data_IF_348377089739
#
_entry.id   IF_348377089739
#
_cell.length_a   1.000
_cell.length_b   1.000
_cell.length_c   1.000
_cell.angle_alpha   90.00
_cell.angle_beta   90.00
_cell.angle_gamma   90.00
#
_symmetry.space_group_name_H-M   'P 1'
#
loop_
_entity.id
_entity.type
_entity.pdbx_description
1 polymer ?
#
# COMPACT_ATOMS: atom_id res chain seq x y z
N UNK A 1 -69.13 52.94 -25.41
CA UNK A 1 -67.85 53.13 -25.62
C UNK A 1 -66.87 53.74 -25.02
N UNK A 2 -65.45 53.12 -24.30
CA UNK A 2 -65.24 54.07 -23.36
C UNK A 2 -63.52 54.19 -23.22
N UNK A 3 -63.00 55.22 -23.90
CA UNK A 3 -62.01 55.77 -22.78
C UNK A 3 -60.33 55.05 -23.02
N UNK A 4 -59.73 56.25 -24.39
CA UNK A 4 -58.34 55.78 -23.91
C UNK A 4 -57.29 56.76 -22.94
N UNK A 5 -56.86 56.43 -21.66
CA UNK A 5 -55.88 57.50 -21.28
C UNK A 5 -54.27 57.08 -20.66
N UNK A 6 -53.31 56.54 -21.36
CA UNK A 6 -52.60 57.15 -21.15
C UNK A 6 -51.75 56.67 -19.23
N UNK A 7 -51.54 55.98 -19.00
CA UNK A 7 -50.96 55.43 -18.07
C UNK A 7 -49.65 54.31 -17.92
N UNK A 8 -48.99 54.25 -19.08
CA UNK A 8 -47.62 53.39 -18.77
C UNK A 8 -46.52 53.18 -19.23
N UNK A 9 -46.27 54.55 -18.38
CA UNK A 9 -44.66 55.08 -18.01
C UNK A 9 -44.61 55.16 -16.53
N UNK A 10 -44.65 54.10 -15.91
CA UNK A 10 -43.53 54.05 -14.41
C UNK A 10 -43.61 52.88 -13.40
N UNK A 11 -43.76 51.66 -14.11
CA UNK A 11 -43.20 50.89 -13.53
C UNK A 11 -42.57 49.76 -14.42
N UNK A 12 -40.79 50.10 -14.26
CA UNK A 12 -40.08 49.31 -15.55
C UNK A 12 -38.82 49.42 -14.77
N UNK A 13 -38.36 50.41 -13.45
CA UNK A 13 -37.25 50.73 -13.50
C UNK A 13 -36.58 50.21 -11.90
N UNK A 14 -37.06 49.17 -10.91
CA UNK A 14 -36.79 49.05 -9.69
C UNK A 14 -36.99 47.14 -9.50
N UNK A 15 -37.00 46.37 -10.50
CA UNK A 15 -36.45 44.81 -10.15
C UNK A 15 -35.78 44.54 -11.72
N UNK A 16 -34.38 45.02 -11.66
CA UNK A 16 -33.17 43.88 -11.92
C UNK A 16 -32.16 44.79 -11.83
N UNK A 17 -31.77 45.18 -10.74
CA UNK A 17 -30.24 45.53 -10.52
C UNK A 17 -29.38 45.57 -8.77
N UNK A 18 -30.21 43.63 -8.22
CA UNK A 18 -29.26 43.56 -7.49
C UNK A 18 -28.64 42.16 -8.65
N UNK A 19 -27.93 42.65 -9.32
CA UNK A 19 -26.71 41.65 -9.40
C UNK A 19 -26.03 41.37 -8.17
N UNK A 20 -26.27 39.95 -7.99
CA UNK A 20 -25.30 39.80 -7.16
C UNK A 20 -23.88 39.58 -7.13
N UNK A 21 -23.21 39.94 -6.79
CA UNK A 21 -22.44 39.69 -6.30
C UNK A 21 -22.23 38.50 -5.41
N UNK A 22 -22.58 37.06 -6.30
CA UNK A 22 -21.89 36.01 -5.85
C UNK A 22 -20.39 36.03 -5.90
N UNK A 23 -19.66 35.54 -4.76
CA UNK A 23 -18.23 35.64 -4.61
C UNK A 23 -18.22 34.44 -5.89
N UNK A 24 -17.59 34.36 -7.10
CA UNK A 24 -16.78 33.83 -8.19
C UNK A 24 -15.94 32.93 -7.00
N UNK A 25 -16.50 31.90 -6.56
CA UNK A 25 -15.75 30.73 -5.93
C UNK A 25 -14.91 30.12 -7.36
N UNK A 26 -13.76 30.33 -7.52
CA UNK A 26 -13.07 30.25 -8.43
C UNK A 26 -13.45 28.00 -8.54
N UNK A 27 -13.84 28.03 -9.37
CA UNK A 27 -14.33 26.11 -9.98
C UNK A 27 -12.28 25.73 -9.59
N UNK A 28 -12.41 24.96 -9.43
CA UNK A 28 -11.33 24.34 -9.03
C UNK A 28 -10.30 23.39 -10.03
N UNK A 29 -9.68 24.06 -10.93
CA UNK A 29 -9.03 24.04 -11.92
C UNK A 29 -8.89 21.72 -11.84
N UNK A 30 -9.55 21.14 -12.24
CA UNK A 30 -9.38 19.67 -12.19
C UNK A 30 -7.67 19.00 -12.10
N UNK A 31 -7.64 18.63 -10.98
CA UNK A 31 -5.89 18.14 -10.61
C UNK A 31 -5.10 19.35 -9.84
N UNK A 32 -5.51 20.22 -9.32
CA UNK A 32 -5.18 21.45 -8.44
C UNK A 32 -5.02 20.28 -7.17
N UNK A 33 -4.27 21.02 -6.22
CA UNK A 33 -5.05 20.83 -5.02
C UNK A 33 -5.51 21.79 -4.29
N UNK A 34 -5.92 21.98 -2.98
CA UNK A 34 -7.19 22.57 -2.57
C UNK A 34 -6.15 23.54 -1.80
N UNK A 35 -6.68 24.53 -1.93
CA UNK A 35 -5.92 25.85 -0.94
C UNK A 35 -5.08 25.69 0.38
N UNK A 36 -5.57 25.13 1.23
CA UNK A 36 -5.64 24.63 2.49
C UNK A 36 -4.97 23.27 2.45
N UNK A 37 -4.07 22.91 1.49
CA UNK A 37 -3.77 21.24 1.45
C UNK A 37 -3.02 21.39 2.44
N UNK A 38 -1.99 22.34 3.30
CA UNK A 38 -0.65 21.75 4.05
C UNK A 38 -1.34 21.44 5.74
N UNK A 39 -2.59 22.28 5.54
CA UNK A 39 -3.16 22.63 7.11
C UNK A 39 -4.71 21.25 6.97
N UNK A 40 -4.96 21.08 6.00
CA UNK A 40 -5.65 19.42 5.98
C UNK A 40 -4.78 18.35 6.17
N UNK A 41 -3.87 18.87 5.66
CA UNK A 41 -2.72 17.23 5.71
C UNK A 41 -2.01 16.82 7.44
N UNK A 42 -1.90 18.19 7.69
CA UNK A 42 -1.79 18.94 9.34
C UNK A 42 -2.70 17.89 9.90
N UNK A 43 -4.01 18.40 9.65
CA UNK A 43 -5.07 17.97 10.46
C UNK A 43 -4.94 16.34 10.93
N UNK A 44 -4.87 15.84 9.44
CA UNK A 44 -5.27 14.44 9.69
C UNK A 44 -4.18 13.67 10.19
N UNK A 45 -2.96 14.28 9.64
CA UNK A 45 -1.40 13.79 10.51
C UNK A 45 -1.72 14.29 11.84
N UNK A 46 -2.21 15.08 12.27
CA UNK A 46 -1.93 14.73 13.69
C UNK A 46 -2.97 13.80 14.67
N UNK A 47 -4.04 13.47 14.04
CA UNK A 47 -4.87 12.52 14.32
C UNK A 47 -4.48 11.24 14.28
N UNK A 48 -3.53 10.99 12.97
CA UNK A 48 -2.85 9.68 12.39
C UNK A 48 -1.82 9.26 13.81
N UNK A 49 -1.40 10.61 13.84
CA UNK A 49 -0.12 10.41 15.57
C UNK A 49 -0.41 9.77 16.62
N UNK A 50 -2.55 10.39 16.50
CA UNK A 50 -2.89 10.57 17.89
C UNK A 50 -3.34 8.69 18.16
N UNK A 51 -3.93 8.82 17.48
CA UNK A 51 -4.52 7.80 16.89
C UNK A 51 -4.18 6.04 16.35
N UNK A 52 -3.67 6.13 15.58
CA UNK A 52 -2.61 5.20 15.58
C UNK A 52 -1.56 4.81 15.60
N UNK A 53 -0.80 6.06 16.18
CA UNK A 53 0.44 5.93 16.47
C UNK A 53 1.69 5.86 15.51
N UNK A 54 1.39 7.03 14.14
CA UNK A 54 1.65 7.46 12.95
C UNK A 54 3.15 7.68 13.81
N UNK A 55 4.58 6.81 13.29
CA UNK A 55 5.56 7.61 13.46
C UNK A 55 6.45 7.36 12.25
N UNK A 56 7.24 8.54 11.43
CA UNK A 56 7.54 7.94 10.33
C UNK A 56 7.41 9.61 9.08
N UNK A 57 8.00 9.41 8.36
CA UNK A 57 8.32 10.42 7.48
C UNK A 57 6.81 10.66 5.74
N UNK A 58 6.38 11.36 5.36
CA UNK A 58 5.22 11.37 4.42
C UNK A 58 5.83 12.48 2.94
N UNK A 59 5.48 12.43 2.07
CA UNK A 59 6.08 13.46 1.02
C UNK A 59 4.35 13.07 0.41
N UNK A 60 3.81 14.68 -0.33
CA UNK A 60 3.14 14.84 -1.59
C UNK A 60 3.57 15.44 -2.80
N UNK A 61 3.99 15.03 -3.97
CA UNK A 61 4.44 16.13 -4.67
C UNK A 61 3.88 16.35 -5.74
N UNK A 62 3.87 17.34 -6.89
CA UNK A 62 3.64 17.02 -8.29
C UNK A 62 4.94 17.41 -9.21
N UNK A 63 4.39 17.46 -10.15
CA UNK A 63 5.74 17.44 -11.62
C UNK A 63 6.88 17.67 -11.12
N UNK A 64 7.43 17.04 -9.79
CA UNK A 64 8.84 16.78 -9.39
C UNK A 64 9.06 17.47 -8.36
N UNK A 65 7.72 18.36 -7.82
CA UNK A 65 8.36 19.44 -7.13
C UNK A 65 7.42 18.87 -5.59
N UNK A 66 7.73 18.84 -4.40
CA UNK A 66 7.22 18.54 -3.16
C UNK A 66 6.11 19.25 -2.63
N UNK A 67 4.98 19.33 -2.75
CA UNK A 67 4.37 20.05 -2.23
C UNK A 67 3.91 20.13 -0.60
N UNK A 68 4.07 18.91 -0.25
CA UNK A 68 4.17 18.32 1.40
C UNK A 68 5.41 17.82 1.47
N UNK A 69 6.55 18.07 2.51
CA UNK A 69 7.63 17.23 2.65
C UNK A 69 7.62 17.13 4.73
N UNK A 70 7.00 15.98 5.05
CA UNK A 70 7.28 16.48 7.11
C UNK A 70 8.04 14.80 7.79
N UNK A 71 8.18 15.22 8.70
CA UNK A 71 8.43 13.58 9.15
C UNK A 71 7.93 14.22 10.51
N UNK A 72 7.26 12.67 10.84
CA UNK A 72 5.98 12.94 12.55
C UNK A 72 6.81 11.86 13.63
N UNK A 73 6.49 11.94 14.55
CA UNK A 73 6.93 10.73 15.88
C UNK A 73 8.55 10.97 15.54
N UNK A 74 9.18 9.78 15.86
CA UNK A 74 10.55 9.52 16.59
C UNK A 74 11.04 8.51 15.78
N UNK A 75 12.29 8.46 14.96
CA UNK A 75 12.94 7.76 14.05
C UNK A 75 13.83 6.74 14.76
N UNK A 76 14.28 7.47 16.44
CA UNK A 76 14.51 6.81 17.23
C UNK A 76 14.16 6.98 18.86
N UNK A 77 13.53 6.20 19.03
CA UNK A 77 12.72 6.43 20.59
C UNK A 77 13.40 6.18 21.59
N UNK A 78 14.84 5.89 21.56
CA UNK A 78 15.87 5.02 22.97
C UNK A 78 16.47 7.15 22.86
N UNK A 79 16.70 7.28 22.03
CA UNK A 79 17.35 8.95 21.76
C UNK A 79 16.32 10.10 21.51
N UNK A 80 15.41 9.45 21.41
CA UNK A 80 14.62 10.88 21.04
C UNK A 80 15.10 11.54 20.33
N UNK A 81 15.33 11.01 18.76
CA UNK A 81 15.72 11.81 17.58
C UNK A 81 14.07 11.19 16.77
N UNK A 82 14.18 12.77 16.42
CA UNK A 82 12.58 13.12 15.45
C UNK A 82 12.70 12.62 14.17
N UNK A 83 12.02 11.80 13.07
CA UNK A 83 11.87 11.77 12.23
C UNK A 83 11.70 12.97 11.60
N UNK A 84 11.98 12.75 9.94
CA UNK A 84 12.77 14.27 9.11
C UNK A 84 12.71 13.15 7.77
N UNK A 85 12.08 14.56 6.68
CA UNK A 85 12.45 14.12 5.10
C UNK A 85 13.28 13.11 4.99
N UNK A 86 14.68 13.04 5.65
CA UNK A 86 16.31 13.09 5.45
C UNK A 86 16.27 11.87 6.35
N UNK A 87 14.99 11.04 6.76
CA UNK A 87 15.31 9.83 7.88
C UNK A 87 15.10 8.82 6.70
N UNK A 88 15.88 7.68 6.87
CA UNK A 88 15.90 6.40 6.14
C UNK A 88 15.17 5.18 6.62
N UNK A 89 14.50 4.97 5.96
CA UNK A 89 13.70 3.69 6.29
C UNK A 89 13.73 2.43 5.23
N UNK A 90 13.28 1.26 5.63
CA UNK A 90 13.51 -0.24 5.12
C UNK A 90 12.39 0.09 4.27
N UNK A 91 12.42 -0.63 2.87
CA UNK A 91 11.67 -0.13 2.03
C UNK A 91 10.26 -1.70 2.16
N UNK A 92 10.98 -2.49 2.79
CA UNK A 92 10.35 -4.06 2.00
C UNK A 92 9.89 -3.93 0.95
N UNK A 93 8.78 -4.32 0.30
CA UNK A 93 8.21 -5.00 -0.88
C UNK A 93 7.92 -3.76 -2.14
N UNK A 94 8.41 -2.08 -1.72
CA UNK A 94 8.51 -1.68 -2.45
C UNK A 94 10.02 -1.86 -3.18
N UNK A 95 10.78 -2.60 -2.83
CA UNK A 95 11.99 -3.29 -3.24
C UNK A 95 11.78 -3.73 -4.78
N UNK A 96 10.75 -4.52 -4.77
CA UNK A 96 10.14 -5.00 -6.20
C UNK A 96 10.07 -4.41 -7.63
N UNK A 97 10.08 -3.15 -7.13
CA UNK A 97 9.66 -1.94 -8.69
C UNK A 97 11.40 -1.73 -9.07
N UNK A 98 12.16 -1.91 -8.07
CA UNK A 98 13.39 -1.71 -8.22
C UNK A 98 14.37 -3.12 -9.30
N UNK A 99 13.88 -4.37 -8.59
CA UNK A 99 13.80 -5.69 -9.65
C UNK A 99 13.29 -5.83 -10.99
N UNK A 100 12.09 -5.11 -10.84
CA UNK A 100 11.52 -5.28 -12.25
C UNK A 100 11.94 -4.34 -13.00
N UNK A 101 12.83 -3.08 -12.59
CA UNK A 101 13.11 -2.39 -13.37
C UNK A 101 14.24 -2.92 -13.85
N UNK A 102 15.38 -3.32 -13.11
CA UNK A 102 16.24 -4.17 -13.48
C UNK A 102 16.35 -4.90 -14.75
N UNK A 103 15.20 -5.74 -14.52
CA UNK A 103 15.06 -7.05 -15.11
C UNK A 103 14.44 -6.10 -17.05
N UNK A 104 13.84 -5.61 -16.70
CA UNK A 104 13.79 -4.48 -18.13
C UNK A 104 14.68 -3.86 -18.73
N UNK A 105 15.58 -3.15 -17.84
CA UNK A 105 16.97 -2.73 -18.62
C UNK A 105 17.72 -3.66 -19.26
N UNK A 106 17.82 -5.18 -18.76
CA UNK A 106 18.19 -6.25 -18.98
C UNK A 106 17.61 -6.68 -20.48
N UNK A 107 16.31 -7.05 -20.67
CA UNK A 107 15.58 -7.12 -21.41
C UNK A 107 16.11 -6.50 -22.69
N UNK A 108 15.83 -4.85 -22.02
CA UNK A 108 16.36 -3.73 -23.55
C UNK A 108 17.47 -3.61 -24.03
N UNK A 109 18.15 -4.35 -23.44
CA UNK A 109 20.09 -4.49 -23.99
C UNK A 109 20.21 -5.82 -24.43
N UNK A 110 19.11 -6.86 -24.44
CA UNK A 110 19.06 -7.75 -24.92
C UNK A 110 19.34 -9.10 -24.91
N UNK A 111 19.70 -9.35 -23.04
CA UNK A 111 20.15 -9.95 -22.63
C UNK A 111 19.14 -11.29 -21.70
N UNK A 112 18.24 -11.27 -21.84
CA UNK A 112 17.05 -11.80 -21.49
C UNK A 112 15.71 -11.45 -22.25
N UNK A 113 14.31 -12.40 -22.06
CA UNK A 113 13.21 -11.63 -22.20
C UNK A 113 12.43 -12.49 -21.25
N UNK A 114 11.27 -11.63 -21.23
CA UNK A 114 10.65 -12.47 -20.09
C UNK A 114 9.75 -13.54 -20.39
N UNK A 115 9.66 -13.54 -21.71
CA UNK A 115 9.55 -15.02 -22.37
C UNK A 115 10.38 -15.98 -21.96
N UNK A 116 11.53 -16.46 -21.48
CA UNK A 116 12.78 -17.37 -21.53
C UNK A 116 11.94 -17.58 -20.28
N UNK A 117 11.93 -19.18 -20.47
CA UNK A 117 12.06 -20.16 -19.39
C UNK A 117 13.39 -19.93 -18.31
N UNK A 118 12.52 -20.32 -16.97
CA UNK A 118 13.75 -19.52 -16.14
C UNK A 118 14.91 -20.55 -15.39
N UNK A 119 14.43 -22.01 -15.84
CA UNK A 119 15.30 -23.49 -15.62
C UNK A 119 16.65 -22.87 -16.45
N UNK A 120 16.57 -22.27 -17.43
CA UNK A 120 18.56 -21.84 -18.52
C UNK A 120 19.08 -20.98 -16.97
N UNK A 121 18.51 -20.39 -16.45
CA UNK A 121 19.20 -18.97 -15.21
C UNK A 121 19.77 -20.43 -14.31
N UNK A 122 19.45 -21.39 -13.49
CA UNK A 122 19.51 -22.00 -12.90
C UNK A 122 19.86 -24.03 -12.93
N UNK A 123 21.10 -23.86 -12.16
CA UNK A 123 22.22 -25.33 -11.89
C UNK A 123 20.37 -26.28 -11.12
N UNK A 124 20.52 -27.66 -11.80
CA UNK A 124 19.34 -28.06 -10.64
C UNK A 124 18.00 -27.85 -10.49
N UNK A 125 17.13 -27.00 -11.97
CA UNK A 125 16.26 -27.01 -12.06
C UNK A 125 14.96 -27.69 -12.04
N UNK A 126 14.14 -28.21 -10.81
CA UNK A 126 13.15 -28.93 -11.04
C UNK A 126 12.44 -29.04 -12.41
N UNK A 127 11.89 -29.86 -12.81
CA UNK A 127 11.23 -30.26 -13.87
C UNK A 127 9.92 -29.79 -13.35
N UNK A 128 9.31 -29.70 -12.34
CA UNK A 128 7.70 -28.82 -12.06
C UNK A 128 8.21 -27.08 -12.67
N UNK A 129 9.46 -26.64 -12.92
CA UNK A 129 9.51 -25.45 -13.00
C UNK A 129 9.75 -25.19 -14.50
N UNK A 130 10.07 -26.48 -15.43
CA UNK A 130 10.54 -26.09 -16.55
C UNK A 130 9.52 -24.90 -17.79
N UNK A 131 8.45 -25.08 -17.31
CA UNK A 131 7.37 -24.18 -18.25
C UNK A 131 7.00 -22.64 -17.77
N UNK A 132 7.74 -22.79 -16.39
CA UNK A 132 7.58 -21.19 -15.56
C UNK A 132 8.71 -20.21 -16.24
N UNK A 133 8.30 -18.98 -16.66
CA UNK A 133 9.26 -18.09 -17.46
C UNK A 133 9.05 -17.13 -16.26
N UNK A 134 9.75 -15.82 -16.92
CA UNK A 134 10.45 -14.94 -15.92
C UNK A 134 9.75 -14.37 -15.92
N UNK A 135 8.26 -14.06 -16.82
CA UNK A 135 7.19 -13.16 -16.98
C UNK A 135 6.14 -13.85 -15.63
N UNK A 136 6.20 -15.07 -15.56
CA UNK A 136 5.60 -15.58 -14.43
C UNK A 136 6.05 -15.23 -13.06
N UNK A 137 7.18 -14.64 -12.67
CA UNK A 137 8.29 -14.43 -11.27
C UNK A 137 7.32 -13.08 -11.43
N UNK A 138 7.52 -12.13 -12.58
CA UNK A 138 7.34 -10.75 -12.88
C UNK A 138 5.56 -10.41 -12.36
N UNK A 139 4.90 -10.99 -12.58
CA UNK A 139 3.05 -11.49 -12.29
C UNK A 139 2.90 -11.53 -10.93
N UNK A 140 3.69 -12.80 -10.57
CA UNK A 140 3.31 -13.24 -9.07
C UNK A 140 2.18 -14.25 -9.55
N UNK A 141 2.46 -15.31 -10.99
CA UNK A 141 1.38 -16.18 -10.99
C UNK A 141 2.35 -17.55 -11.77
N UNK A 142 3.24 -17.67 -10.77
CA UNK A 142 4.47 -18.97 -11.12
C UNK A 142 3.98 -20.59 -10.67
N UNK A 143 3.08 -20.25 -9.74
CA UNK A 143 2.84 -21.09 -9.08
C UNK A 143 3.67 -22.11 -7.78
N UNK A 144 4.90 -21.19 -7.29
CA UNK A 144 6.30 -21.22 -6.40
C UNK A 144 5.60 -21.22 -5.39
N UNK A 145 6.22 -21.73 -4.42
CA UNK A 145 5.45 -21.44 -3.08
C UNK A 145 6.52 -20.20 -2.38
N UNK A 146 5.69 -19.36 -1.77
CA UNK A 146 6.58 -18.42 -1.26
C UNK A 146 7.21 -18.57 0.22
N UNK A 147 8.74 -18.11 -0.02
CA UNK A 147 9.63 -19.11 1.54
C UNK A 147 9.20 -18.01 2.60
N UNK A 148 8.05 -17.35 2.39
CA UNK A 148 7.93 -16.18 3.79
C UNK A 148 6.30 -16.86 4.10
N UNK A 149 5.55 -17.97 3.43
CA UNK A 149 4.83 -18.60 3.88
C UNK A 149 5.49 -19.78 5.08
N UNK A 150 6.52 -20.45 4.74
CA UNK A 150 6.72 -21.57 5.12
C UNK A 150 7.12 -21.50 6.75
N UNK A 151 6.52 -23.04 7.71
CA UNK A 151 6.60 -22.66 8.82
C UNK A 151 8.10 -22.81 9.66
N UNK A 152 8.98 -22.84 9.15
CA UNK A 152 9.99 -22.79 9.50
C UNK A 152 10.71 -21.02 9.19
N UNK A 153 10.03 -20.32 8.37
CA UNK A 153 10.62 -18.72 8.08
C UNK A 153 10.56 -18.22 9.40
N UNK A 154 9.71 -17.85 10.44
CA UNK A 154 10.00 -17.02 11.58
C UNK A 154 11.49 -17.43 12.08
N UNK A 155 12.02 -18.40 12.29
CA UNK A 155 13.11 -19.31 13.06
C UNK A 155 13.97 -18.33 12.31
N UNK A 156 14.14 -18.46 10.76
CA UNK A 156 15.09 -18.43 9.83
C UNK A 156 15.55 -17.11 9.93
N UNK A 157 14.66 -16.06 10.16
CA UNK A 157 14.65 -14.96 10.06
C UNK A 157 15.91 -14.18 9.94
N UNK A 158 16.46 -14.92 11.21
CA UNK A 158 17.89 -14.22 11.85
C UNK A 158 19.23 -14.78 11.22
N UNK A 159 19.18 -15.38 10.69
CA UNK A 159 20.45 -16.40 10.12
C UNK A 159 20.55 -16.26 8.55
N UNK A 160 22.10 -15.53 8.65
CA UNK A 160 22.59 -15.28 6.89
C UNK A 160 22.52 -15.86 5.85
N UNK A 161 21.38 -16.16 4.66
CA UNK A 161 21.13 -16.76 3.79
C UNK A 161 21.74 -16.81 2.52
N UNK A 162 22.54 -17.49 1.80
CA UNK A 162 22.76 -17.08 0.88
C UNK A 162 22.01 -17.46 -0.45
N UNK A 163 21.80 -16.64 -1.39
CA UNK A 163 21.43 -17.01 -2.63
C UNK A 163 20.63 -18.67 -3.09
N UNK A 164 21.76 -19.34 -2.98
CA UNK A 164 21.82 -21.07 -3.20
C UNK A 164 21.26 -21.33 -2.29
N UNK A 165 21.07 -21.26 -0.67
CA UNK A 165 21.05 -21.77 0.50
C UNK A 165 19.16 -21.71 0.44
N UNK A 166 18.70 -20.40 0.29
CA UNK A 166 17.08 -20.27 -0.33
C UNK A 166 16.65 -20.53 -1.30
N UNK A 167 17.20 -21.08 -2.37
CA UNK A 167 16.72 -21.62 -3.70
C UNK A 167 16.62 -22.73 -3.38
N UNK A 168 17.72 -23.71 -2.43
CA UNK A 168 17.50 -25.35 -1.73
C UNK A 168 16.72 -25.68 -1.09
N UNK A 169 15.85 -24.11 0.01
CA UNK A 169 15.32 -24.07 0.91
C UNK A 169 13.07 -24.60 -0.27
N UNK A 170 13.82 -23.81 -1.80
CA UNK A 170 12.36 -23.55 -2.61
C UNK A 170 11.87 -24.95 -3.50
N UNK A 171 13.40 -24.92 -3.97
CA UNK A 171 13.81 -25.72 -5.38
C UNK A 171 12.80 -27.20 -5.28
N UNK A 172 12.79 -28.07 -3.84
CA UNK A 172 12.06 -29.15 -4.15
C UNK A 172 10.68 -29.00 -3.58
N UNK A 173 10.03 -28.27 -2.99
CA UNK A 173 9.06 -27.79 -2.99
C UNK A 173 7.59 -28.01 -3.99
N UNK A 174 6.46 -28.85 -4.25
CA UNK A 174 5.51 -28.64 -5.14
C UNK A 174 4.86 -27.45 -5.51
N UNK A 175 5.08 -27.33 -6.44
CA UNK A 175 4.13 -26.00 -7.10
C UNK A 175 2.74 -25.78 -6.34
N UNK A 176 1.85 -24.49 -5.66
CA UNK A 176 0.79 -24.75 -5.57
C UNK A 176 -0.53 -24.47 -6.39
N UNK A 177 0.11 -24.38 -7.43
CA UNK A 177 -0.87 -24.30 -8.88
C UNK A 177 0.06 -24.10 -9.80
N UNK A 178 -0.80 -24.31 -11.34
CA UNK A 178 -0.13 -24.18 -12.57
C UNK A 178 0.57 -23.34 -13.11
N UNK A 179 1.61 -23.19 -13.44
CA UNK A 179 2.34 -21.69 -13.77
C UNK A 179 1.29 -20.60 -15.08
N UNK A 180 0.83 -19.72 -14.74
CA UNK A 180 -0.41 -18.88 -15.59
C UNK A 180 -1.83 -19.12 -14.92
N UNK A 181 -1.96 -19.58 -14.25
CA UNK A 181 -3.05 -20.34 -13.48
C UNK A 181 -4.16 -19.33 -12.45
N UNK A 182 -3.12 -18.34 -12.00
CA UNK A 182 -3.83 -17.53 -11.24
C UNK A 182 -3.01 -16.35 -10.47
N UNK A 183 -3.26 -15.32 -9.74
CA UNK A 183 -2.28 -14.55 -8.97
C UNK A 183 -2.06 -15.32 -7.70
N UNK A 184 -0.86 -14.86 -6.80
CA UNK A 184 -0.71 -15.32 -5.70
C UNK A 184 0.74 -14.79 -5.53
N UNK A 185 0.75 -13.59 -4.51
CA UNK A 185 1.53 -12.73 -4.38
C UNK A 185 3.00 -13.54 -3.67
N UNK A 186 4.00 -13.45 -4.26
CA UNK A 186 5.24 -14.41 -4.29
C UNK A 186 6.82 -13.61 -3.68
N UNK A 187 7.06 -13.94 -2.72
CA UNK A 187 8.12 -13.59 -2.29
C UNK A 187 9.33 -14.13 -3.50
N UNK A 188 9.41 -15.62 -3.23
CA UNK A 188 10.10 -16.51 -3.70
C UNK A 188 10.48 -16.12 -5.17
N UNK A 189 9.56 -15.57 -6.68
CA UNK A 189 9.68 -15.43 -7.69
C UNK A 189 10.42 -14.02 -7.34
N UNK A 190 10.19 -12.95 -6.63
CA UNK A 190 11.28 -11.85 -7.14
C UNK A 190 12.65 -11.81 -6.44
N UNK A 191 13.05 -13.24 -5.45
CA UNK A 191 14.54 -13.23 -4.87
C UNK A 191 14.47 -13.62 -6.15
N UNK A 192 14.43 -15.05 -6.71
CA UNK A 192 14.77 -15.86 -8.01
C UNK A 192 15.04 -14.85 -9.18
N UNK A 193 14.32 -13.75 -9.64
CA UNK A 193 14.36 -12.83 -10.28
C UNK A 193 15.86 -11.73 -9.96
N UNK A 194 16.19 -11.65 -8.88
CA UNK A 194 17.73 -11.21 -8.47
C UNK A 194 18.92 -12.08 -8.59
N UNK A 195 18.28 -13.06 -8.38
CA UNK A 195 19.73 -14.10 -8.89
C UNK A 195 19.44 -14.60 -10.41
N UNK A 196 18.87 -14.31 -11.34
CA UNK A 196 18.58 -13.75 -12.80
C UNK A 196 19.41 -12.82 -12.86
N UNK A 197 19.02 -11.66 -12.60
CA UNK A 197 19.88 -10.71 -12.61
C UNK A 197 21.40 -10.39 -12.41
N UNK A 198 21.98 -11.25 -11.62
CA UNK A 198 23.12 -11.78 -10.43
C UNK A 198 23.79 -12.45 -12.07
N UNK A 199 23.25 -13.37 -12.36
CA UNK A 199 23.71 -14.25 -14.04
C UNK A 199 23.71 -14.21 -14.72
N UNK A 200 22.72 -12.87 -15.12
CA UNK A 200 22.68 -12.11 -16.65
C UNK A 200 24.03 -11.73 -16.78
N UNK A 201 23.71 -10.52 -15.40
CA UNK A 201 24.47 -9.20 -15.30
C UNK A 201 26.27 -9.18 -15.23
N UNK A 202 26.45 -10.90 -14.69
CA UNK A 202 27.81 -10.91 -13.70
C UNK A 202 28.25 -9.85 -12.61
N UNK A 203 27.10 -9.19 -12.26
CA UNK A 203 26.87 -8.47 -10.78
C UNK A 203 26.42 -8.66 -10.15
N UNK A 204 27.03 -8.07 -8.42
CA UNK A 204 25.86 -8.89 -7.47
C UNK A 204 24.09 -7.69 -7.86
N UNK A 205 23.37 -8.44 -6.87
CA UNK A 205 22.29 -7.24 -7.21
C UNK A 205 22.21 -5.91 -6.42
N UNK A 206 22.68 -5.89 -5.34
CA UNK A 206 23.66 -5.01 -5.16
C UNK A 206 24.53 -3.91 -5.85
N UNK A 207 25.19 -4.28 -6.65
CA UNK A 207 26.14 -3.34 -7.55
C UNK A 207 25.53 -3.35 -8.85
N UNK A 208 24.33 -4.15 -9.27
CA UNK A 208 23.97 -3.63 -10.71
C UNK A 208 22.93 -2.32 -10.20
N UNK A 209 22.00 -2.83 -9.39
CA UNK A 209 21.13 -1.48 -8.76
C UNK A 209 21.60 0.32 -8.37
N UNK A 210 23.07 -0.49 -7.37
CA UNK A 210 23.47 1.00 -7.60
C UNK A 210 24.15 1.88 -8.51
N UNK A 211 24.88 1.11 -9.59
CA UNK A 211 25.78 1.60 -10.83
C UNK A 211 24.05 2.22 -11.34
N UNK A 212 23.21 1.21 -11.76
CA UNK A 212 22.06 1.64 -12.91
C UNK A 212 20.44 2.20 -12.42
N UNK A 213 20.73 2.93 -11.41
CA UNK A 213 19.47 2.95 -10.72
C UNK A 213 20.25 4.34 -10.06
N UNK A 214 20.66 4.13 -8.97
CA UNK A 214 20.92 4.98 -7.64
C UNK A 214 21.49 5.82 -7.87
N UNK A 215 23.24 5.73 -8.29
CA UNK A 215 23.86 6.46 -8.84
C UNK A 215 23.53 7.68 -10.11
N UNK A 216 22.55 6.73 -11.34
CA UNK A 216 22.43 7.77 -12.44
C UNK A 216 21.19 8.51 -12.11
N UNK A 217 20.22 8.36 -10.90
CA UNK A 217 19.46 9.30 -10.24
C UNK A 217 20.07 10.02 -9.08
N UNK A 218 20.89 9.83 -9.04
CA UNK A 218 21.45 10.41 -8.06
C UNK A 218 20.88 10.54 -6.47
N UNK A 219 20.16 9.09 -6.07
CA UNK A 219 19.33 8.57 -4.76
C UNK A 219 20.39 8.03 -4.01
N UNK A 220 21.51 9.35 -3.28
CA UNK A 220 22.19 8.76 -2.24
C UNK A 220 22.09 8.24 -1.23
N UNK A 221 20.92 8.34 -0.73
CA UNK A 221 19.83 7.43 0.36
C UNK A 221 19.42 6.57 0.23
N UNK A 222 19.57 5.78 -0.54
CA UNK A 222 19.05 4.72 -1.11
C UNK A 222 20.28 3.64 -1.62
N UNK A 223 19.87 2.25 -1.45
CA UNK A 223 20.52 1.08 -1.26
C UNK A 223 20.18 -0.01 -0.69
N UNK A 224 20.99 -1.14 -0.97
CA UNK A 224 20.50 -2.67 -0.50
C UNK A 224 21.24 -2.56 0.98
N UNK A 225 20.18 -2.78 1.85
CA UNK A 225 20.29 -2.70 3.43
C UNK A 225 21.58 -4.05 4.05
N UNK A 226 22.57 -3.56 4.44
CA UNK A 226 23.53 -4.73 5.21
C UNK A 226 23.56 -3.95 6.73
N UNK A 227 23.20 -4.77 7.40
CA UNK A 227 22.88 -4.42 9.25
C UNK A 227 24.41 -4.12 9.62
N UNK A 228 25.73 -4.27 9.14
CA UNK A 228 27.15 -3.83 9.23
C UNK A 228 27.55 -2.30 8.97
N UNK A 229 26.64 -1.91 8.01
CA UNK A 229 26.81 -0.78 6.99
C UNK A 229 25.88 0.28 7.88
N UNK A 230 27.19 1.51 8.10
CA UNK A 230 26.86 2.58 8.90
C UNK A 230 25.66 3.31 7.86
N UNK A 231 24.27 3.18 8.30
CA UNK A 231 23.76 4.67 6.82
C UNK A 231 23.30 6.01 8.07
N UNK A 232 23.76 6.55 7.43
CA UNK A 232 23.84 8.21 8.03
C UNK A 232 21.91 7.98 8.41
N UNK A 233 21.07 9.12 9.09
CA UNK A 233 20.12 8.93 9.07
C UNK A 233 19.19 7.76 9.04
N UNK A 234 19.21 6.32 9.20
CA UNK A 234 18.96 5.19 9.33
C UNK A 234 17.55 5.05 11.00
N UNK A 235 16.26 4.77 10.50
CA UNK A 235 15.24 5.16 11.40
C UNK A 235 15.85 3.25 12.25
N UNK A 236 15.71 3.66 13.53
CA UNK A 236 15.36 1.94 14.15
C UNK A 236 14.00 1.82 14.06
N UNK A 237 13.38 0.53 13.80
CA UNK A 237 12.69 -0.26 13.80
C UNK A 237 11.79 -0.57 15.20
N UNK A 238 10.30 -0.50 14.92
CA UNK A 238 9.31 -0.81 16.15
C UNK A 238 8.35 -1.31 15.55
N UNK A 239 7.86 -2.45 16.89
CA UNK A 239 6.36 -3.35 16.64
C UNK A 239 5.90 -2.74 17.43
N UNK A 240 4.17 -2.98 17.61
CA UNK A 240 3.41 -2.77 18.60
C UNK A 240 3.03 -4.51 19.12
N UNK A 241 2.93 -4.89 20.49
CA UNK A 241 2.62 -5.85 20.94
C UNK A 241 1.73 -5.53 22.12
N UNK A 242 0.27 -6.22 22.17
CA UNK A 242 -0.23 -5.76 22.99
C UNK A 242 -0.33 -4.17 23.68
N UNK A 243 -0.82 -3.37 22.80
CA UNK A 243 -0.66 -1.81 22.66
C UNK A 243 0.53 -1.24 23.08
N UNK A 244 1.43 -2.05 23.34
CA UNK A 244 3.12 -1.61 23.65
C UNK A 244 3.85 -1.30 22.51
N UNK A 245 4.44 -0.07 22.96
CA UNK A 245 5.47 0.30 21.70
C UNK A 245 7.05 -0.78 21.81
N UNK A 246 6.89 -2.09 21.21
CA UNK A 246 9.14 -2.71 21.47
C UNK A 246 9.46 -2.51 20.37
N UNK A 247 11.39 -2.74 20.61
CA UNK A 247 12.00 -2.77 19.50
C UNK A 247 11.58 -4.30 18.06
N UNK A 248 11.79 -3.91 17.47
CA UNK A 248 11.19 -4.73 16.22
C UNK A 248 11.96 -5.71 16.08
N UNK A 249 11.70 -7.28 15.62
CA UNK A 249 12.88 -8.26 15.64
C UNK A 249 13.64 -8.19 14.72
N UNK A 250 15.11 -8.58 15.27
CA UNK A 250 16.31 -8.98 14.41
C UNK A 250 15.52 -9.55 12.31
N UNK A 251 16.12 -9.38 11.80
CA UNK A 251 16.08 -9.34 10.29
C UNK A 251 17.26 -9.77 9.84
N UNK A 252 18.13 -10.33 8.82
CA UNK A 252 18.81 -10.34 8.72
C UNK A 252 18.74 -10.29 7.10
N UNK A 253 19.04 -9.17 6.56
CA UNK A 253 18.14 -8.96 4.94
C UNK A 253 19.11 -9.46 4.10
N UNK A 254 19.88 -10.96 4.06
CA UNK A 254 19.93 -11.68 3.30
C UNK A 254 19.01 -12.11 2.58
N UNK A 255 18.26 -12.44 3.92
CA UNK A 255 16.83 -13.24 3.69
C UNK A 255 15.34 -12.53 2.62
N UNK A 256 15.14 -10.97 2.97
CA UNK A 256 14.28 -10.97 1.91
C UNK A 256 14.72 -10.03 0.76
N UNK A 257 16.26 -10.09 0.50
CA UNK A 257 17.03 -9.70 -1.06
C UNK A 257 16.26 -9.02 -1.42
N UNK A 258 16.65 -9.60 -3.01
CA UNK A 258 15.50 -8.32 -3.37
C UNK A 258 14.25 -8.68 -4.31
N UNK A 259 13.32 -9.38 -2.96
CA UNK A 259 12.04 -8.99 -2.75
C UNK A 259 11.73 -7.96 -2.05
N UNK A 260 13.06 -7.52 -1.01
CA UNK A 260 12.66 -6.52 0.30
C UNK A 260 13.77 -5.72 0.36
N UNK A 261 14.60 -6.12 0.61
CA UNK A 261 15.94 -5.62 1.16
C UNK A 261 16.26 -3.96 1.01
N UNK A 262 15.53 -3.12 0.46
CA UNK A 262 16.22 -1.68 -0.08
C UNK A 262 15.97 -1.27 1.47
N UNK A 263 16.69 0.02 1.66
CA UNK A 263 16.52 1.63 2.27
C UNK A 263 16.43 2.24 1.41
N UNK A 264 15.14 3.61 1.69
CA UNK A 264 15.67 4.75 0.46
C UNK A 264 14.95 5.75 1.60
N UNK A 265 14.42 6.99 0.94
CA UNK A 265 13.61 8.30 1.79
C UNK A 265 12.79 8.74 1.02
N UNK A 266 12.16 9.84 1.50
CA UNK A 266 10.42 9.89 0.53
C UNK A 266 11.39 10.87 -0.38
N UNK A 267 12.29 11.95 -0.58
CA UNK A 267 12.90 12.33 -1.45
C UNK A 267 14.05 11.66 -2.59
N UNK A 268 14.83 10.49 -2.26
CA UNK A 268 15.48 9.73 -3.53
C UNK A 268 14.01 8.87 -3.76
N UNK A 269 13.12 8.55 -3.19
CA UNK A 269 11.69 8.35 -3.89
C UNK A 269 10.84 9.06 -4.88
N UNK A 270 11.33 9.47 -4.81
CA UNK A 270 10.72 11.12 -5.70
C UNK A 270 11.51 11.21 -6.67
N UNK A 271 12.81 11.02 -6.93
CA UNK A 271 13.62 11.42 -7.89
C UNK A 271 13.55 9.96 -8.32
N UNK A 272 13.17 8.69 -8.25
CA UNK A 272 12.77 7.41 -8.46
C UNK A 272 11.85 7.46 -9.51
N UNK A 273 10.21 8.41 -8.93
CA UNK A 273 9.36 8.36 -9.41
C UNK A 273 9.60 9.69 -10.75
N UNK A 274 10.41 10.42 -10.70
CA UNK A 274 10.07 11.33 -12.06
C UNK A 274 11.33 10.76 -12.74
N UNK A 275 12.21 10.04 -12.83
CA UNK A 275 12.55 8.90 -13.45
C UNK A 275 12.03 8.00 -14.21
N UNK A 276 10.91 7.85 -14.11
CA UNK A 276 9.62 7.09 -14.93
C UNK A 276 9.52 8.15 -15.53
N UNK A 277 9.30 8.90 -15.84
CA UNK A 277 8.53 10.09 -16.93
C UNK A 277 9.67 10.41 -18.13
N UNK A 278 11.27 10.19 -17.93
CA UNK A 278 12.07 10.25 -18.52
C UNK A 278 13.13 9.31 -19.28
N UNK A 279 13.66 9.00 -20.16
CA UNK A 279 14.63 8.31 -20.73
C UNK A 279 15.88 8.27 -19.87
N UNK A 280 15.83 8.48 -18.54
CA UNK A 280 17.09 8.21 -17.87
C UNK A 280 17.51 7.08 -17.69
N UNK A 281 17.03 6.06 -17.48
CA UNK A 281 16.56 4.68 -17.07
C UNK A 281 16.91 3.42 -18.21
N UNK A 282 15.69 3.54 -18.91
CA UNK A 282 14.92 2.89 -20.16
C UNK A 282 14.40 3.57 -21.18
N UNK A 283 14.18 3.37 -22.26
CA UNK A 283 13.72 3.93 -23.15
C UNK A 283 11.89 4.18 -23.19
N UNK A 284 11.45 5.39 -24.03
CA UNK A 284 10.22 5.17 -23.61
C UNK A 284 9.11 4.09 -23.47
N UNK A 285 9.35 3.57 -24.51
CA UNK A 285 8.40 1.98 -25.04
C UNK A 285 8.85 0.72 -23.55
N UNK A 286 10.28 0.70 -23.50
CA UNK A 286 10.27 -0.06 -22.32
C UNK A 286 9.43 0.64 -20.76
N UNK A 287 9.73 1.87 -20.76
CA UNK A 287 8.71 2.44 -19.84
C UNK A 287 7.33 1.86 -19.65
N UNK A 288 6.49 2.24 -20.80
CA UNK A 288 5.41 2.06 -20.75
C UNK A 288 4.79 0.71 -20.67
N UNK A 289 5.82 -0.44 -21.68
CA UNK A 289 5.38 -2.00 -21.51
C UNK A 289 5.14 -2.24 -20.19
N UNK A 290 6.20 -2.03 -19.07
CA UNK A 290 6.07 -2.25 -17.83
C UNK A 290 5.01 -2.06 -16.78
N UNK A 291 4.55 -0.70 -17.46
CA UNK A 291 2.72 -0.73 -16.97
C UNK A 291 1.33 -1.06 -17.48
N UNK A 292 2.02 -1.74 -18.92
CA UNK A 292 0.51 -2.27 -19.76
C UNK A 292 0.12 -3.36 -18.90
N UNK A 293 -0.93 -2.94 -19.05
CA UNK A 293 -2.16 -3.87 -18.54
C UNK A 293 -3.24 -4.47 -19.27
N UNK A 294 -2.67 -4.39 -20.71
CA UNK A 294 -3.58 -4.69 -21.72
C UNK A 294 -4.99 -4.67 -21.38
N UNK A 295 -5.81 -5.24 -21.57
CA UNK A 295 -7.01 -5.18 -21.60
C UNK A 295 -7.93 -5.44 -20.13
N UNK A 296 -6.89 -5.45 -19.39
CA UNK A 296 -7.14 -5.59 -17.99
C UNK A 296 -7.42 -4.18 -16.99
N UNK A 297 -8.69 -3.75 -16.28
CA UNK A 297 -8.90 -2.62 -15.42
C UNK A 297 -7.69 -2.39 -14.30
N UNK A 298 -6.96 -4.01 -13.61
CA UNK A 298 -5.90 -3.55 -13.20
C UNK A 298 -5.26 -4.91 -12.94
N UNK A 299 -4.26 -5.10 -12.86
CA UNK A 299 -2.72 -5.88 -12.65
C UNK A 299 -1.48 -5.93 -12.11
N UNK A 300 -0.61 -6.80 -11.77
CA UNK A 300 0.50 -6.85 -11.01
C UNK A 300 1.40 -6.64 -11.85
N UNK A 301 2.52 -5.94 -12.49
CA UNK A 301 3.33 -5.57 -13.35
C UNK A 301 5.03 -5.34 -12.70
N UNK A 302 5.97 -5.84 -12.98
CA UNK A 302 7.07 -5.62 -12.36
C UNK A 302 6.94 -4.76 -11.63
N UNK A 303 6.68 -5.25 -9.88
CA UNK A 303 7.07 -4.58 -9.16
C UNK A 303 6.23 -3.47 -8.96
N UNK A 304 4.65 -3.58 -9.51
CA UNK A 304 3.57 -2.65 -9.29
C UNK A 304 2.26 -2.84 -9.24
N UNK A 305 1.41 -2.48 -8.36
CA UNK A 305 -0.17 -2.67 -8.98
C UNK A 305 -0.25 -1.68 -9.47
N UNK A 306 -1.09 -1.99 -10.70
CA UNK A 306 -1.49 -1.01 -11.59
C UNK A 306 -3.12 -0.96 -11.78
N UNK A 307 -3.57 0.04 -11.67
CA UNK A 307 -5.14 0.01 -11.40
C UNK A 307 -5.49 1.66 -11.44
N UNK A 308 -7.08 1.52 -10.87
CA UNK A 308 -7.61 3.29 -10.62
C UNK A 308 -7.93 3.27 -9.22
N UNK A 309 -7.64 4.70 -9.02
CA UNK A 309 -8.04 5.32 -7.66
C UNK A 309 -8.74 6.88 -8.23
N UNK A 310 -9.93 7.03 -7.22
CA UNK A 310 -10.31 8.60 -7.69
C UNK A 310 -10.23 8.49 -8.94
N UNK A 311 -10.67 7.73 -9.21
CA UNK A 311 -11.00 8.25 -11.52
C UNK A 311 -10.10 7.94 -12.29
N UNK A 312 -8.63 8.24 -11.44
CA UNK A 312 -7.46 8.32 -11.77
C UNK A 312 -6.98 7.22 -12.12
N UNK A 313 -5.78 7.02 -13.04
CA UNK A 313 -4.73 5.89 -13.36
C UNK A 313 -3.90 5.69 -12.29
N UNK A 314 -3.86 4.81 -11.29
CA UNK A 314 -3.25 4.70 -10.26
C UNK A 314 -1.58 3.72 -10.21
N UNK A 315 -0.33 3.63 -10.18
CA UNK A 315 0.25 3.01 -10.03
C UNK A 315 0.97 3.37 -8.39
N UNK A 316 0.82 2.01 -8.11
CA UNK A 316 1.08 1.75 -6.41
C UNK A 316 2.20 0.60 -5.95
N UNK A 317 2.96 0.65 -4.76
CA UNK A 317 3.33 -0.55 -4.22
C UNK A 317 3.05 -0.15 -2.28
N UNK A 318 2.92 -1.30 -1.85
CA UNK A 318 3.13 -1.29 -0.22
C UNK A 318 4.33 -2.21 0.01
N UNK A 319 4.75 -1.88 1.29
CA UNK A 319 6.16 -2.68 1.85
C UNK A 319 6.06 -2.46 3.49
N UNK A 320 6.03 -4.15 3.75
CA UNK A 320 5.77 -4.51 5.13
C UNK A 320 7.49 -5.23 5.39
N UNK A 321 7.97 -4.99 6.12
CA UNK A 321 9.55 -5.75 7.00
C UNK A 321 9.44 -5.37 8.20
N UNK A 322 10.29 -5.97 8.90
CA UNK A 322 10.55 -5.97 10.85
C UNK A 322 10.70 -4.84 10.47
N UNK A 323 9.79 -4.17 11.50
CA UNK A 323 9.84 -2.57 12.25
C UNK A 323 9.67 -1.45 11.39
N UNK A 324 8.65 -1.63 10.29
CA UNK A 324 8.98 -0.71 8.80
C UNK A 324 7.58 -1.12 8.05
N UNK A 325 6.65 0.13 7.89
CA UNK A 325 5.31 -0.29 6.85
C UNK A 325 5.84 1.12 5.50
N UNK A 326 5.64 0.45 4.65
CA UNK A 326 5.78 2.05 3.66
C UNK A 326 4.48 1.77 2.57
N UNK A 327 4.43 2.81 1.66
CA UNK A 327 3.90 3.07 0.59
C UNK A 327 3.92 3.78 -0.28
N UNK A 328 3.59 3.60 -1.31
CA UNK A 328 4.63 4.65 -2.90
C UNK A 328 3.00 4.39 -3.39
N UNK A 329 2.54 5.82 -4.19
CA UNK A 329 1.11 5.62 -4.84
C UNK A 329 1.31 6.85 -5.51
N UNK A 330 1.57 6.51 -7.24
CA UNK A 330 1.95 7.63 -8.62
C UNK A 330 0.61 7.53 -8.90
N UNK A 331 0.32 9.16 -9.66
CA UNK A 331 -1.33 9.50 -10.19
C UNK A 331 -0.10 9.76 -11.87
N UNK A 332 0.00 9.05 -12.41
CA UNK A 332 1.03 9.30 -13.78
C UNK A 332 0.53 10.67 -14.47
N UNK A 333 -0.74 10.33 -14.96
CA UNK A 333 -1.81 11.44 -15.78
C UNK A 333 -2.04 12.88 -14.92
N UNK A 334 -1.82 13.02 -13.65
CA UNK A 334 -1.98 14.20 -13.04
C UNK A 334 -0.56 14.82 -12.71
N UNK A 335 0.46 13.81 -13.02
CA UNK A 335 1.92 13.99 -12.38
C UNK A 335 2.16 14.03 -11.12
N UNK A 336 1.58 13.25 -10.26
CA UNK A 336 1.62 13.65 -8.47
C UNK A 336 1.46 11.97 -7.83
N UNK A 337 2.77 12.17 -7.13
CA UNK A 337 3.27 11.00 -6.45
C UNK A 337 3.00 11.47 -4.43
N UNK A 338 2.09 10.31 -3.99
CA UNK A 338 2.08 10.26 -2.56
C UNK A 338 2.99 8.96 -2.16
N UNK A 339 3.93 9.34 -1.28
CA UNK A 339 4.98 8.62 -0.39
C UNK A 339 4.64 8.75 1.25
N UNK A 340 4.47 7.30 1.79
CA UNK A 340 4.60 7.25 3.24
C UNK A 340 5.40 6.38 3.71
N UNK A 341 6.29 6.52 4.54
CA UNK A 341 7.55 5.60 5.07
C UNK A 341 7.32 5.59 6.99
N UNK A 342 6.82 4.46 7.35
CA UNK A 342 6.70 4.24 8.72
C UNK A 342 8.07 3.29 9.34
N UNK A 343 8.71 3.89 10.63
CA UNK A 343 9.37 2.85 11.37
C UNK A 343 8.73 2.24 12.31
N UNK A 344 7.46 1.89 12.04
CA UNK A 344 6.20 1.47 12.75
C UNK A 344 5.69 -0.27 12.02
N UNK A 345 6.44 -1.49 12.59
CA UNK A 345 5.90 -2.81 11.70
C UNK A 345 4.01 -2.52 11.86
N UNK A 346 3.30 -2.67 10.81
CA UNK A 346 2.08 -3.20 11.14
C UNK A 346 1.00 -1.30 11.02
N UNK A 347 1.83 -0.65 11.04
CA UNK A 347 1.11 1.04 10.62
C UNK A 347 0.15 0.83 9.35
N UNK A 348 -0.24 1.61 9.64
CA UNK A 348 -1.32 1.48 8.40
C UNK A 348 -0.98 2.54 7.13
N UNK A 349 0.44 2.69 6.69
CA UNK A 349 1.20 3.70 5.64
C UNK A 349 0.28 3.57 4.40
N UNK A 350 -0.44 2.44 4.22
CA UNK A 350 -1.07 2.58 2.61
C UNK A 350 -2.70 3.37 3.09
N UNK A 351 -3.42 3.02 4.15
CA UNK A 351 -4.34 3.97 4.09
C UNK A 351 -3.96 5.49 4.52
N UNK A 352 -2.86 5.86 5.20
CA UNK A 352 -2.35 7.63 5.43
C UNK A 352 -1.57 7.76 3.80
N UNK A 353 -1.34 6.69 2.73
CA UNK A 353 -1.05 7.13 1.42
C UNK A 353 -2.26 7.59 0.99
N UNK A 354 -3.33 6.82 1.23
CA UNK A 354 -4.29 6.96 0.00
C UNK A 354 -5.76 8.10 0.31
N UNK A 355 -5.50 8.53 2.22
CA UNK A 355 -5.86 9.71 2.60
C UNK A 355 -5.41 10.80 1.83
N UNK A 356 -4.42 10.93 2.54
CA UNK A 356 -3.36 12.11 1.68
C UNK A 356 -3.35 12.60 0.11
N UNK A 357 -3.26 11.29 -0.81
CA UNK A 357 -3.74 11.18 -1.99
C UNK A 357 -5.26 12.14 -2.29
N UNK A 358 -6.64 11.54 -1.33
CA UNK A 358 -7.70 12.03 -1.31
C UNK A 358 -8.04 13.81 -1.26
N UNK A 359 -7.02 13.77 -0.30
CA UNK A 359 -7.18 15.20 0.96
C UNK A 359 -6.13 16.24 -0.82
N UNK A 360 -5.59 15.44 -1.38
CA UNK A 360 -4.90 16.29 -2.71
C UNK A 360 -5.89 16.86 -3.89
N UNK A 361 -6.35 15.57 -4.17
CA UNK A 361 -7.38 15.29 -5.12
C UNK A 361 -8.99 15.72 -5.21
N UNK A 362 -9.52 16.97 -3.20
CA UNK A 362 -10.38 17.03 -2.64
C UNK A 362 -11.65 16.21 -3.21
N UNK A 363 -11.07 14.67 -2.73
CA UNK A 363 -12.42 13.77 -2.46
C UNK A 363 -12.37 13.03 -0.72
N UNK A 364 -12.92 12.44 -0.59
CA UNK A 364 -13.95 11.87 0.75
C UNK A 364 -12.27 11.10 1.34
N UNK A 365 -12.20 11.95 2.66
CA UNK A 365 -11.41 10.79 3.59
C UNK A 365 -11.81 10.71 4.95
N UNK A 366 -11.43 10.21 5.87
CA UNK A 366 -11.63 10.00 7.30
C UNK A 366 -10.03 10.50 7.61
N UNK A 367 -11.09 11.69 8.89
CA UNK A 367 -9.79 12.05 9.71
C UNK A 367 -9.87 11.03 10.94
N UNK A 368 -8.73 10.05 11.38
CA UNK A 368 -8.46 9.14 12.57
C UNK A 368 -9.04 9.49 14.06
N UNK A 369 -10.07 9.14 14.11
CA UNK A 369 -10.71 8.96 15.01
C UNK A 369 -10.38 8.10 16.43
N UNK A 370 -10.69 8.58 17.67
CA UNK A 370 -9.66 7.53 18.57
C UNK A 370 -11.44 7.13 19.45
N UNK A 371 -11.83 5.85 18.51
CA UNK A 371 -12.77 5.22 18.99
C UNK A 371 -12.85 4.27 20.24
N UNK A 372 -14.06 4.91 20.46
CA UNK A 372 -14.60 4.87 22.12
C UNK A 372 -16.00 3.59 22.26
N UNK A 373 -15.89 2.87 22.72
CA UNK A 373 -16.56 1.99 23.08
C UNK A 373 -18.06 2.27 24.06
N UNK A 374 -19.06 2.09 23.67
CA UNK A 374 -20.11 2.29 24.55
C UNK A 374 -20.39 0.86 25.12
N UNK A 375 -21.70 0.65 26.23
CA UNK A 375 -22.08 -0.01 26.77
C UNK A 375 -23.81 -0.66 25.97
N UNK A 376 -23.69 -1.58 26.06
CA UNK A 376 -25.61 -2.08 25.14
C UNK A 376 -25.55 -3.21 26.17
N UNK A 377 -26.81 -3.45 26.20
CA UNK A 377 -27.73 -4.75 26.71
C UNK A 377 -27.28 -5.95 25.99
N UNK A 378 -26.98 -7.16 27.15
CA UNK A 378 -26.86 -8.21 26.33
C UNK A 378 -27.98 -8.25 25.38
N UNK A 379 -29.58 -8.09 25.44
CA UNK A 379 -30.16 -8.71 24.46
C UNK A 379 -29.94 -7.95 23.16
N UNK A 380 -29.81 -6.90 22.60
CA UNK A 380 -28.91 -6.13 21.78
C UNK A 380 -27.83 -6.79 20.88
N UNK A 381 -26.82 -7.31 22.12
CA UNK A 381 -25.86 -7.98 21.42
C UNK A 381 -26.09 -9.31 21.11
N UNK A 382 -27.15 -9.77 21.79
CA UNK A 382 -27.64 -11.52 21.17
C UNK A 382 -27.98 -11.22 19.70
N UNK A 383 -28.77 -10.03 19.42
CA UNK A 383 -29.33 -9.86 17.73
C UNK A 383 -28.31 -10.02 16.87
N UNK A 384 -27.06 -9.79 17.08
CA UNK A 384 -26.34 -9.79 16.23
C UNK A 384 -25.24 -11.26 16.37
N UNK A 385 -25.64 -12.10 16.94
CA UNK A 385 -24.98 -13.60 17.01
C UNK A 385 -25.57 -14.52 15.65
N UNK A 386 -25.05 -14.76 15.12
CA UNK A 386 -25.38 -15.66 13.94
C UNK A 386 -23.79 -15.94 12.80
N UNK A 387 -24.37 -16.53 12.01
CA UNK A 387 -23.24 -16.66 10.77
C UNK A 387 -23.31 -15.77 9.63
N UNK A 388 -22.57 -14.88 9.04
CA UNK A 388 -22.06 -14.51 7.89
C UNK A 388 -21.65 -14.47 6.84
N UNK A 389 -22.30 -14.45 5.64
CA UNK A 389 -21.40 -14.75 4.36
C UNK A 389 -21.29 -13.69 3.56
N UNK A 390 -20.05 -13.70 3.33
CA UNK A 390 -19.41 -12.61 2.11
C UNK A 390 -19.47 -13.23 0.51
N UNK A 391 -18.85 -14.38 0.81
CA UNK A 391 -19.22 -15.05 -0.71
C UNK A 391 -19.20 -16.28 -0.60
N UNK A 392 -18.93 -17.34 -1.17
CA UNK A 392 -19.54 -19.00 -1.59
C UNK A 392 -18.06 -19.67 -0.57
N UNK A 393 -16.94 -18.68 0.00
CA UNK A 393 -15.91 -19.60 0.72
C UNK A 393 -15.87 -18.94 2.09
N UNK A 394 -16.05 -17.16 2.05
CA UNK A 394 -15.50 -16.66 3.55
C UNK A 394 -17.10 -16.38 4.23
N UNK A 395 -17.15 -17.35 5.34
CA UNK A 395 -18.04 -17.03 6.86
C UNK A 395 -17.30 -16.81 7.99
N UNK A 396 -18.21 -15.39 8.28
CA UNK A 396 -17.88 -15.04 9.96
C UNK A 396 -18.53 -15.25 10.71
N UNK A 397 -18.33 -15.69 11.86
CA UNK A 397 -19.42 -15.92 12.90
C UNK A 397 -19.16 -15.12 14.13
N UNK A 398 -20.23 -14.67 14.03
CA UNK A 398 -20.28 -13.80 15.29
C UNK A 398 -20.86 -14.30 16.78
N UNK A 399 -20.02 -14.22 17.85
CA UNK A 399 -20.35 -15.15 18.97
C UNK A 399 -20.54 -14.20 20.01
N UNK A 400 -21.26 -14.76 20.99
CA UNK A 400 -21.44 -13.77 22.13
C UNK A 400 -20.31 -14.41 23.11
N UNK A 401 -19.72 -13.80 23.78
CA UNK A 401 -18.57 -14.66 24.96
C UNK A 401 -18.23 -13.57 26.11
N UNK A 402 -18.71 -13.96 27.26
CA UNK A 402 -18.41 -12.87 28.14
C UNK A 402 -19.01 -11.71 28.11
N UNK A 403 -20.26 -11.65 27.10
CA UNK A 403 -21.16 -10.37 27.45
C UNK A 403 -20.55 -9.90 26.19
N UNK A 404 -19.26 -9.98 24.96
CA UNK A 404 -18.99 -9.23 24.30
C UNK A 404 -18.99 -9.75 23.35
N UNK A 405 -18.67 -9.89 21.47
CA UNK A 405 -19.36 -9.95 20.61
C UNK A 405 -17.90 -10.20 20.10
N UNK A 406 -17.70 -11.22 19.75
CA UNK A 406 -16.52 -12.00 19.07
C UNK A 406 -17.02 -12.33 17.51
N UNK A 407 -15.80 -11.46 16.32
CA UNK A 407 -15.67 -12.02 15.74
C UNK A 407 -14.58 -13.26 14.82
N UNK A 408 -15.12 -14.36 14.45
CA UNK A 408 -14.25 -15.49 14.25
C UNK A 408 -14.65 -15.65 13.03
N UNK A 409 -13.37 -15.20 11.85
CA UNK A 409 -13.21 -15.45 10.74
C UNK A 409 -12.70 -16.82 10.39
N UNK A 410 -13.80 -17.70 9.98
CA UNK A 410 -13.16 -19.25 9.48
C UNK A 410 -12.36 -19.88 10.77
N UNK A 411 -12.73 -19.79 11.96
CA UNK A 411 -12.73 -20.57 12.81
C UNK A 411 -10.93 -20.41 13.44
N UNK A 412 -10.47 -19.16 12.99
CA UNK A 412 -8.54 -19.21 13.37
C UNK A 412 -8.22 -18.19 13.47
N UNK A 413 -9.15 -16.79 13.12
CA UNK A 413 -8.38 -15.69 13.61
C UNK A 413 -10.10 -14.83 14.40
N UNK A 414 -10.13 -14.66 15.78
CA UNK A 414 -10.71 -14.47 16.38
C UNK A 414 -10.67 -12.75 17.26
N UNK A 415 -11.30 -12.22 16.90
CA UNK A 415 -11.39 -10.64 17.35
C UNK A 415 -12.51 -9.99 18.01
N UNK A 416 -12.01 -9.40 19.39
CA UNK A 416 -13.16 -8.73 20.14
C UNK A 416 -13.62 -7.67 18.81
N UNK A 417 -14.97 -7.35 19.20
CA UNK A 417 -15.95 -6.26 18.89
C UNK A 417 -16.38 -5.84 19.92
N UNK A 418 -16.03 -4.18 19.86
CA UNK A 418 -16.32 -3.28 20.40
C UNK A 418 -17.81 -2.42 20.22
N UNK A 419 -18.63 -2.30 21.05
CA UNK A 419 -19.77 -1.74 19.77
C UNK A 419 -18.94 0.20 20.18
N UNK A 420 -19.39 0.62 19.17
CA UNK A 420 -18.53 2.17 18.80
C UNK A 420 -20.49 2.92 18.91
N UNK A 421 -21.80 1.99 18.50
CA UNK A 421 -22.61 2.27 18.13
C UNK A 421 -24.15 1.10 18.43
N UNK A 422 -24.94 1.21 18.59
CA UNK A 422 -25.98 0.34 18.53
C UNK A 422 -25.26 -0.80 17.63
N UNK A 423 -25.33 -0.46 16.15
CA UNK A 423 -25.39 -1.03 15.02
C UNK A 423 -23.64 -1.26 14.91
N UNK A 424 -22.88 -0.28 14.82
CA UNK A 424 -20.93 -0.28 14.68
C UNK A 424 -20.15 -0.64 15.37
N UNK A 425 -19.80 -1.51 15.66
CA UNK A 425 -18.82 -2.90 16.27
C UNK A 425 -17.62 -2.45 15.66
N UNK A 426 -16.07 -2.31 16.58
CA UNK A 426 -14.27 -2.61 16.31
C UNK A 426 -13.98 -3.32 16.98
N UNK A 427 -12.63 -3.67 16.22
CA UNK A 427 -11.52 -4.39 16.92
C UNK A 427 -10.83 -2.93 17.21
N UNK A 428 -9.93 -3.09 18.64
CA UNK A 428 -8.92 -2.53 18.61
C UNK A 428 -7.10 -3.39 18.21
N UNK A 429 -7.70 -4.19 18.03
CA UNK A 429 -6.65 -5.43 17.46
C UNK A 429 -6.14 -4.98 16.42
N UNK A 430 -6.92 -5.15 15.70
CA UNK A 430 -7.69 -4.97 13.79
C UNK A 430 -7.79 -3.39 13.85
N UNK A 431 -7.51 -2.98 12.44
CA UNK A 431 -8.35 -2.06 11.84
C UNK A 431 -9.89 -2.30 11.05
N UNK A 432 -10.54 -3.00 12.02
CA UNK A 432 -11.73 -3.47 11.52
C UNK A 432 -12.96 -2.96 12.12
N UNK A 433 -14.21 -2.72 11.37
CA UNK A 433 -14.98 -2.48 11.33
C UNK A 433 -16.43 -3.16 10.77
N UNK A 434 -17.40 -3.17 11.84
CA UNK A 434 -18.42 -4.11 11.18
C UNK A 434 -19.66 -3.25 11.79
N UNK A 435 -20.36 -2.68 10.68
CA UNK A 435 -21.98 -2.04 10.52
C UNK A 435 -23.03 -3.45 10.66
N UNK A 436 -23.58 -2.93 11.31
CA UNK A 436 -24.75 -4.34 11.38
C UNK A 436 -26.07 -3.79 10.78
N UNK A 437 -26.53 -4.36 9.57
CA UNK A 437 -27.84 -4.04 8.82
C UNK A 437 -28.89 -5.01 9.06
N UNK A 438 -30.08 -4.19 9.25
CA UNK A 438 -31.80 -4.60 9.61
C UNK A 438 -31.89 -4.67 8.31
N UNK A 439 -33.33 -5.50 8.35
CA UNK A 439 -34.03 -5.24 7.20
C UNK A 439 -35.36 -4.50 7.83
N UNK A 440 -36.41 -4.29 6.47
CA UNK A 440 -37.58 -3.22 6.98
C UNK A 440 -38.13 -3.61 8.45
N UNK A 441 -38.03 -5.16 9.27
CA UNK A 441 -39.08 -4.94 10.22
C UNK A 441 -38.28 -5.34 11.67
N UNK A 442 -36.64 -4.44 11.01
CA UNK A 442 -36.05 -4.24 12.44
C UNK A 442 -35.09 -5.69 12.41
N UNK A 443 -35.09 -6.47 11.92
CA UNK A 443 -33.95 -7.53 12.10
C UNK A 443 -32.83 -7.94 11.76
N UNK A 444 -32.04 -7.75 12.25
CA UNK A 444 -30.59 -8.24 11.34
C UNK A 444 -30.30 -8.81 10.80
N UNK A 445 -30.47 -8.60 9.00
CA UNK A 445 -29.96 -9.10 8.01
C UNK A 445 -28.43 -9.63 7.52
N UNK A 446 -28.07 -8.73 8.00
CA UNK A 446 -26.40 -8.97 7.26
C UNK A 446 -25.53 -7.84 8.36
N UNK A 447 -24.13 -7.63 7.68
CA UNK A 447 -23.39 -6.46 7.79
C UNK A 447 -22.54 -5.75 6.79
N UNK A 448 -21.91 -4.65 6.98
CA UNK A 448 -20.88 -4.02 5.88
C UNK A 448 -19.62 -4.00 7.21
N UNK A 449 -18.63 -5.36 6.30
CA UNK A 449 -17.34 -5.27 7.11
C UNK A 449 -16.40 -3.77 6.25
N UNK A 450 -15.72 -3.37 6.93
CA UNK A 450 -14.76 -2.49 6.24
C UNK A 450 -13.68 -2.15 7.04
N UNK A 451 -12.71 -1.97 6.32
CA UNK A 451 -10.65 -1.94 6.81
C UNK A 451 -10.19 -0.61 6.32
N UNK A 452 -11.09 0.52 6.27
CA UNK A 452 -10.93 1.89 6.07
C UNK A 452 -11.38 2.33 4.68
N UNK A 453 -12.09 2.44 4.74
CA UNK A 453 -13.15 2.65 2.98
C UNK A 453 -14.30 2.03 3.06
N UNK A 454 -15.04 1.89 1.54
CA UNK A 454 -16.04 1.23 1.42
C UNK A 454 -15.78 -0.34 1.87
N UNK A 455 -17.11 -0.59 2.30
CA UNK A 455 -17.49 -2.03 3.25
C UNK A 455 -17.92 -2.87 2.34
N UNK A 456 -17.60 -4.00 2.35
CA UNK A 456 -18.05 -5.46 2.00
C UNK A 456 -18.99 -5.94 2.40
N UNK A 457 -20.06 -6.06 1.44
CA UNK A 457 -21.41 -6.66 2.50
C UNK A 457 -21.42 -8.04 3.05
N UNK A 458 -21.68 -8.50 3.76
CA UNK A 458 -21.99 -10.02 4.23
C UNK A 458 -23.36 -10.77 4.72
N UNK A 459 -23.97 -11.28 4.15
CA UNK A 459 -25.46 -11.33 4.27
C UNK A 459 -25.96 -12.22 5.73
N UNK A 460 -26.69 -12.14 6.48
CA UNK A 460 -26.85 -13.36 7.58
C UNK A 460 -27.34 -14.55 7.22
N UNK A 461 -26.48 -15.57 7.47
CA UNK A 461 -27.37 -17.56 7.24
C UNK A 461 -27.41 -17.98 8.16
N UNK A 462 -27.44 -17.72 9.32
CA UNK A 462 -27.89 -18.43 10.62
C UNK A 462 -27.37 -17.44 11.63
#
# INVERSE_FOLDING_TARGET
>A
MKYPDSYLRLILSVIFTILLLAPLVPAQTEGAPPADLDEKVEEYMAAAVKVHGFSGSIMIAKEGSPLVSKGYGLANVELGVKNSPATVYRLGSITKQFTGMAVAQLQERGKLTVDDPICGFFEQCPESWKPIKISHLLAHNSGIPSYTAFPEFARDTIVPTSTLEMYAKVKDRPLDFAPGEKFAYNNSGYFLLGMIIEKVSGKSYEDYLQEHIFERLGMRSTGYDVSARIIPNRAAGYKKESGKLLNASYLDMSVPYAAGALYSTTGDLLLWDEALYTESLAKRETLESIFDTGEKDSAYRFGWNVGKRFERRSISHGGGIYGFSTSMSRYPDDRVVVIVLTNIEGSPSGRVANDLAAIYFGKDYEIPEERRSIELETGVLTSYVGKYQINETIIITIALEDGKLIADLAGRNRFLLLPETEEKFFSKDINLTITFTKDDDGKVNGFLLSQGGGGTPAKKIE
#
